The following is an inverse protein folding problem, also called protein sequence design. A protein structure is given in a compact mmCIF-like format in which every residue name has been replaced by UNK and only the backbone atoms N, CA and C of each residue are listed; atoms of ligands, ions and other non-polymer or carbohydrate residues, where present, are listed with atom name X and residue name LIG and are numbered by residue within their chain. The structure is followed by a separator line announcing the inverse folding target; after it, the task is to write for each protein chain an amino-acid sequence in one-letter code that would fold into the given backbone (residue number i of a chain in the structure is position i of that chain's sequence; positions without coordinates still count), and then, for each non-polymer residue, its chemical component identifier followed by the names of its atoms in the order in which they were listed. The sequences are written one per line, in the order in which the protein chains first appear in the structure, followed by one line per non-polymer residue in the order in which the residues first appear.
data_IF_771991303467
#
_entry.id   IF_771991303467
#
_cell.length_a   1.000
_cell.length_b   1.000
_cell.length_c   1.000
_cell.angle_alpha   90.00
_cell.angle_beta   90.00
_cell.angle_gamma   90.00
#
_symmetry.space_group_name_H-M   'P 1'
#
loop_
_entity.id
_entity.type
_entity.pdbx_description
1 polymer ?
#
# COMPACT_ATOMS: atom_id res chain seq x y z
N UNK A 1 16.44 14.10 2.43
CA UNK A 1 17.14 12.94 3.76
C UNK A 1 17.27 11.75 3.34
N UNK A 2 17.86 11.07 3.79
CA UNK A 2 18.05 9.14 3.49
C UNK A 2 16.61 8.51 4.46
N UNK A 3 16.21 7.54 4.02
CA UNK A 3 14.90 6.46 4.00
C UNK A 3 15.82 5.86 5.21
N UNK A 4 16.75 5.61 4.87
CA UNK A 4 17.45 4.69 5.93
C UNK A 4 17.56 5.07 7.30
N UNK A 5 17.17 6.44 7.69
CA UNK A 5 17.28 6.68 9.26
C UNK A 5 15.75 6.66 9.79
N UNK A 6 14.37 6.77 8.84
CA UNK A 6 13.31 6.58 9.47
C UNK A 6 13.12 5.09 9.84
N UNK A 7 14.03 4.14 9.50
CA UNK A 7 13.63 2.72 9.83
C UNK A 7 14.31 1.95 11.38
N UNK A 8 15.24 2.93 11.82
CA UNK A 8 16.06 2.18 13.03
C UNK A 8 14.93 3.32 14.60
N UNK A 9 14.24 3.75 14.15
CA UNK A 9 12.93 4.13 15.12
C UNK A 9 11.70 3.63 15.33
N UNK A 10 11.69 2.49 14.91
CA UNK A 10 10.91 0.81 14.94
C UNK A 10 11.16 -0.01 16.28
N UNK A 11 10.65 0.60 17.12
CA UNK A 11 11.21 -0.26 18.39
C UNK A 11 11.16 -1.80 18.14
N UNK A 12 11.79 -2.73 18.51
CA UNK A 12 11.42 -3.98 18.52
C UNK A 12 10.84 -4.85 19.65
N UNK A 13 9.81 -3.98 20.18
CA UNK A 13 8.54 -4.74 20.68
C UNK A 13 7.79 -5.25 20.48
N UNK A 14 7.34 -4.58 18.68
CA UNK A 14 5.91 -5.37 18.21
C UNK A 14 6.39 -6.43 16.97
N UNK A 15 7.57 -6.67 17.10
CA UNK A 15 8.69 -7.27 16.37
C UNK A 15 8.54 -8.82 16.91
N UNK A 16 8.89 -8.81 18.44
CA UNK A 16 8.62 -9.96 19.41
C UNK A 16 7.17 -10.16 19.48
N UNK A 17 6.36 -9.22 19.12
CA UNK A 17 4.69 -9.60 19.54
C UNK A 17 4.28 -10.51 18.30
N UNK A 18 4.95 -10.25 17.34
CA UNK A 18 4.17 -10.87 15.93
C UNK A 18 5.19 -12.11 16.10
N UNK A 19 6.50 -12.53 15.87
CA UNK A 19 7.27 -13.21 15.67
C UNK A 19 6.78 -14.42 16.85
N UNK A 20 6.05 -14.68 18.31
CA UNK A 20 5.80 -15.06 19.16
C UNK A 20 4.59 -15.52 18.61
N UNK A 21 3.43 -14.57 17.95
CA UNK A 21 2.38 -15.14 17.67
C UNK A 21 2.32 -16.37 16.04
N UNK A 22 3.40 -16.43 15.06
CA UNK A 22 3.70 -17.03 14.56
C UNK A 22 4.43 -18.29 14.45
N UNK A 23 4.71 -18.29 15.71
CA UNK A 23 5.88 -19.70 16.37
C UNK A 23 4.87 -20.44 17.32
N UNK A 24 3.61 -20.47 17.17
CA UNK A 24 2.36 -21.34 17.82
C UNK A 24 1.75 -22.19 16.65
N UNK A 25 2.83 -22.40 15.94
CA UNK A 25 2.19 -23.68 14.97
C UNK A 25 3.35 -24.86 14.91
N UNK A 26 3.80 -24.85 15.79
CA UNK A 26 4.38 -26.57 16.49
C UNK A 26 3.75 -26.95 17.55
N UNK A 27 2.58 -26.87 18.25
CA UNK A 27 1.88 -27.45 19.89
C UNK A 27 1.40 -28.29 19.18
N UNK A 28 1.68 -29.53 19.21
CA UNK A 28 0.86 -30.92 18.93
C UNK A 28 -0.36 -31.01 19.56
N UNK A 29 -1.45 -30.97 18.25
CA UNK A 29 -2.94 -31.22 18.72
C UNK A 29 -3.28 -31.70 20.10
N UNK A 30 -3.34 -31.48 20.66
CA UNK A 30 -4.53 -32.39 21.98
C UNK A 30 -5.10 -33.60 21.30
N UNK A 31 -5.06 -34.59 21.41
CA UNK A 31 -5.95 -35.96 20.15
C UNK A 31 -6.93 -35.68 20.94
N UNK A 32 -7.71 -36.88 19.71
CA UNK A 32 -9.34 -37.07 19.45
C UNK A 32 -9.62 -37.26 20.73
N UNK A 33 -10.93 -37.38 20.87
CA UNK A 33 -11.65 -37.43 22.50
C UNK A 33 -11.61 -38.67 22.89
N UNK A 34 -11.05 -38.96 24.14
CA UNK A 34 -11.14 -40.48 24.53
C UNK A 34 -12.36 -40.86 24.55
N UNK A 35 -13.47 -41.17 24.69
CA UNK A 35 -14.71 -41.32 23.92
C UNK A 35 -14.90 -40.80 22.35
N UNK A 36 -15.57 -42.12 21.84
CA UNK A 36 -16.06 -41.32 20.71
C UNK A 36 -17.47 -42.68 20.70
N UNK A 37 -18.62 -41.48 20.72
CA UNK A 37 -19.66 -42.22 19.81
C UNK A 37 -19.54 -43.33 19.05
N UNK A 38 -20.19 -44.95 19.12
CA UNK A 38 -20.32 -45.16 17.61
C UNK A 38 -21.58 -44.49 17.35
N UNK A 39 -21.25 -45.17 16.13
CA UNK A 39 -22.51 -45.42 14.96
C UNK A 39 -23.87 -45.95 15.22
N UNK A 40 -24.94 -45.44 15.27
CA UNK A 40 -26.00 -46.28 14.79
C UNK A 40 -25.94 -47.00 13.76
N UNK A 41 -26.55 -48.71 14.17
CA UNK A 41 -26.69 -49.35 13.04
C UNK A 41 -27.41 -49.21 11.79
N UNK A 42 -27.05 -49.51 10.71
CA UNK A 42 -27.56 -49.19 9.67
C UNK A 42 -27.10 -48.04 8.68
N UNK A 43 -25.93 -46.85 8.94
CA UNK A 43 -25.73 -46.18 8.13
C UNK A 43 -24.79 -45.73 7.49
N UNK A 44 -24.31 -45.31 6.06
CA UNK A 44 -22.85 -45.71 5.76
C UNK A 44 -22.19 -44.31 5.50
N UNK A 45 -20.80 -44.03 5.63
CA UNK A 45 -20.08 -42.77 5.88
C UNK A 45 -19.43 -42.84 7.62
N UNK A 46 -18.28 -41.94 7.51
CA UNK A 46 -17.58 -41.45 8.46
C UNK A 46 -17.65 -40.61 9.44
N UNK A 47 -17.59 -40.95 10.79
CA UNK A 47 -18.84 -40.49 12.15
C UNK A 47 -16.95 -40.50 12.81
N UNK A 48 -16.89 -38.75 12.96
CA UNK A 48 -15.51 -38.45 13.98
C UNK A 48 -15.85 -37.01 14.43
N UNK A 49 -15.80 -37.00 15.68
CA UNK A 49 -15.98 -35.49 16.21
C UNK A 49 -14.86 -35.27 17.27
N UNK A 50 -14.20 -34.33 17.18
CA UNK A 50 -13.27 -33.09 18.08
C UNK A 50 -14.28 -32.52 19.26
N UNK A 51 -13.47 -32.63 20.56
CA UNK A 51 -13.80 -31.48 21.85
C UNK A 51 -13.77 -29.96 20.46
N UNK A 52 -14.44 -28.88 21.09
CA UNK A 52 -14.03 -27.75 20.97
C UNK A 52 -13.06 -26.88 21.47
N UNK A 53 -11.78 -27.17 21.41
CA UNK A 53 -10.77 -27.56 22.53
C UNK A 53 -10.67 -25.87 23.44
N UNK A 54 -11.74 -25.20 22.98
CA UNK A 54 -10.54 -23.27 23.58
C UNK A 54 -11.57 -22.39 23.26
N UNK A 55 -12.76 -22.12 24.25
CA UNK A 55 -13.65 -23.28 24.54
C UNK A 55 -13.78 -24.30 25.40
N UNK A 56 -12.19 -24.29 26.18
CA UNK A 56 -11.92 -24.90 27.27
C UNK A 56 -10.87 -24.34 27.89
N UNK A 57 -11.12 -23.46 29.20
CA UNK A 57 -9.98 -22.31 29.43
C UNK A 57 -8.90 -22.90 30.05
N UNK A 58 -8.85 -24.54 30.05
CA UNK A 58 -7.74 -25.27 30.82
C UNK A 58 -6.79 -25.47 29.45
N UNK A 59 -7.15 -25.30 28.47
CA UNK A 59 -5.70 -25.10 27.39
C UNK A 59 -5.31 -23.57 26.33
N UNK A 60 -4.35 -23.34 27.89
CA UNK A 60 -4.10 -21.92 27.51
C UNK A 60 -3.19 -21.89 26.47
N UNK A 61 -2.53 -22.88 25.23
CA UNK A 61 -2.13 -22.92 24.02
C UNK A 61 -2.91 -23.67 22.87
N UNK A 62 -3.95 -24.07 22.93
CA UNK A 62 -4.95 -24.49 22.07
C UNK A 62 -5.05 -23.17 21.15
N UNK A 63 -5.13 -23.42 20.15
CA UNK A 63 -5.36 -22.08 19.24
C UNK A 63 -7.11 -21.92 19.05
N UNK A 64 -7.30 -20.64 19.28
CA UNK A 64 -8.91 -20.08 19.41
C UNK A 64 -9.08 -18.86 18.60
N UNK A 65 -8.67 -18.43 17.45
CA UNK A 65 -9.56 -18.07 16.51
C UNK A 65 -11.10 -18.65 16.66
N UNK A 66 -12.22 -17.92 16.68
CA UNK A 66 -13.39 -18.42 16.59
C UNK A 66 -14.14 -17.59 15.53
N UNK A 67 -15.85 -17.59 15.33
CA UNK A 67 -16.31 -16.86 14.45
C UNK A 67 -16.16 -15.04 14.28
N UNK A 68 -15.16 -14.62 13.79
CA UNK A 68 -14.96 -13.27 13.23
C UNK A 68 -13.17 -13.47 13.18
N UNK A 69 -12.54 -13.69 13.76
CA UNK A 69 -10.94 -13.29 14.48
C UNK A 69 -9.94 -12.93 13.76
N UNK A 70 -9.59 -12.88 12.62
CA UNK A 70 -9.13 -11.94 11.45
C UNK A 70 -9.84 -11.16 10.34
N UNK A 71 -9.21 -9.91 10.30
CA UNK A 71 -9.47 -9.63 8.58
C UNK A 71 -8.88 -10.13 7.73
N UNK A 72 -7.57 -10.53 8.23
CA UNK A 72 -6.33 -11.39 6.96
C UNK A 72 -7.00 -12.80 6.75
N UNK A 73 -7.90 -13.72 7.94
CA UNK A 73 -8.16 -15.12 7.83
C UNK A 73 -9.84 -14.82 7.35
N UNK A 74 -10.16 -13.77 7.40
CA UNK A 74 -12.13 -13.45 6.39
C UNK A 74 -11.01 -13.33 4.94
N UNK A 75 -10.42 -12.73 4.82
CA UNK A 75 -10.30 -12.20 3.14
C UNK A 75 -9.55 -13.13 2.56
N UNK A 76 -8.81 -13.90 2.97
CA UNK A 76 -7.87 -14.77 2.50
C UNK A 76 -7.70 -16.29 2.25
N UNK A 77 -8.55 -16.70 3.33
CA UNK A 77 -9.34 -18.43 3.88
C UNK A 77 -9.79 -18.88 2.92
N UNK A 78 -9.93 -18.16 1.96
CA UNK A 78 -10.54 -19.26 0.70
C UNK A 78 -10.10 -18.80 -0.51
N UNK A 79 -9.27 -17.81 -0.92
CA UNK A 79 -8.01 -17.78 -2.19
C UNK A 79 -7.74 -19.05 -2.36
N UNK A 80 -7.35 -20.01 -1.71
CA UNK A 80 -6.48 -21.19 -2.02
C UNK A 80 -7.82 -22.25 -3.16
N UNK A 81 -8.85 -22.02 -2.88
CA UNK A 81 -9.68 -22.90 -4.16
C UNK A 81 -11.12 -22.06 -5.07
N UNK A 82 -10.61 -21.11 -4.32
CA UNK A 82 -11.47 -20.05 -5.51
C UNK A 82 -10.69 -19.56 -6.60
N UNK A 83 -10.25 -20.44 -7.61
CA UNK A 83 -9.30 -19.84 -8.54
C UNK A 83 -9.74 -18.88 -9.84
N UNK A 84 -11.24 -19.21 -9.99
CA UNK A 84 -12.00 -18.21 -10.56
C UNK A 84 -11.92 -16.55 -9.69
N UNK A 85 -11.35 -16.43 -8.75
CA UNK A 85 -10.81 -15.24 -7.79
C UNK A 85 -9.65 -14.34 -8.55
N UNK A 86 -8.67 -14.91 -9.16
CA UNK A 86 -6.99 -14.72 -9.32
C UNK A 86 -7.23 -13.68 -10.41
N UNK A 87 -8.14 -14.27 -11.77
CA UNK A 87 -8.00 -12.98 -12.48
C UNK A 87 -8.59 -12.07 -12.09
N UNK A 88 -9.35 -11.32 -11.06
CA UNK A 88 -9.85 -10.35 -10.66
C UNK A 88 -9.05 -9.63 -9.81
N UNK A 89 -8.33 -10.83 -9.05
CA UNK A 89 -7.21 -9.93 -7.82
C UNK A 89 -6.16 -9.59 -8.60
N UNK A 90 -5.72 -10.06 -9.84
CA UNK A 90 -4.60 -9.78 -10.69
C UNK A 90 -4.70 -8.54 -11.68
N UNK A 91 -6.53 -8.29 -11.96
CA UNK A 91 -6.82 -7.12 -12.33
C UNK A 91 -6.83 -6.07 -11.76
N UNK A 92 -7.31 -6.16 -10.69
CA UNK A 92 -7.00 -5.15 -9.11
C UNK A 92 -6.06 -4.43 -9.30
N UNK A 93 -5.23 -5.72 -8.90
CA UNK A 93 -3.84 -5.67 -8.69
C UNK A 93 -3.29 -4.23 -10.10
N UNK A 94 -3.48 -4.75 -11.54
CA UNK A 94 -3.02 -3.67 -12.27
C UNK A 94 -3.63 -2.70 -12.56
N UNK A 95 -5.13 -2.26 -12.25
CA UNK A 95 -5.24 -1.25 -11.69
C UNK A 95 -4.72 -0.44 -10.81
N UNK A 96 -4.26 -1.18 -9.60
CA UNK A 96 -4.02 -0.43 -8.67
C UNK A 96 -2.15 0.24 -8.83
N UNK A 97 -1.53 -0.39 -9.69
CA UNK A 97 -0.46 -0.39 -10.15
C UNK A 97 -0.12 1.21 -11.88
N UNK A 98 -1.55 1.13 -12.13
CA UNK A 98 -1.78 2.11 -12.82
C UNK A 98 -2.29 2.98 -12.37
N UNK A 99 -2.87 3.11 -10.85
CA UNK A 99 -3.62 4.60 -10.51
C UNK A 99 -2.00 4.63 -9.71
N UNK A 100 -1.26 4.42 -9.18
CA UNK A 100 0.39 4.50 -8.94
C UNK A 100 1.50 5.34 -9.53
N UNK A 101 0.83 4.71 -10.95
CA UNK A 101 2.38 4.98 -11.83
C UNK A 101 1.67 6.58 -12.38
N UNK A 102 0.05 6.56 -12.50
CA UNK A 102 -0.62 8.00 -12.69
C UNK A 102 -0.59 8.54 -11.63
N UNK A 103 -0.57 8.50 -11.01
CA UNK A 103 -0.58 9.56 -9.19
C UNK A 103 1.15 9.97 -9.47
N UNK A 104 2.03 8.99 -9.50
CA UNK A 104 3.29 9.12 -9.66
C UNK A 104 4.01 10.28 -10.83
N UNK A 105 3.23 10.14 -11.87
CA UNK A 105 3.29 11.13 -13.14
C UNK A 105 2.73 12.55 -12.81
N UNK A 106 1.70 12.18 -11.89
CA UNK A 106 0.55 13.84 -11.99
C UNK A 106 1.96 14.18 -10.45
N UNK A 107 2.31 13.93 -9.96
CA UNK A 107 3.82 14.54 -9.22
C UNK A 107 5.14 14.99 -9.82
N UNK A 108 5.05 14.57 -11.35
CA UNK A 108 6.24 15.19 -11.87
C UNK A 108 5.65 16.65 -12.50
N UNK A 109 4.29 17.28 -12.67
CA UNK A 109 3.73 18.19 -13.10
C UNK A 109 4.17 19.36 -12.31
N UNK A 110 4.18 20.52 -13.34
CA UNK A 110 5.31 21.88 -12.15
C UNK A 110 3.72 22.43 -11.59
N UNK A 111 2.28 22.08 -11.86
CA UNK A 111 1.46 22.31 -11.15
C UNK A 111 1.16 22.12 -9.64
N UNK A 112 1.45 20.62 -9.29
CA UNK A 112 1.06 20.16 -8.27
C UNK A 112 2.07 20.77 -6.77
N UNK A 113 1.31 21.75 -6.11
CA UNK A 113 1.92 22.19 -4.72
C UNK A 113 2.18 21.02 -3.54
N UNK A 114 2.97 20.23 -3.84
CA UNK A 114 3.59 19.19 -2.83
C UNK A 114 4.07 20.02 -1.28
N UNK A 115 4.81 20.74 -1.93
CA UNK A 115 6.17 21.25 -0.72
C UNK A 115 5.26 23.02 -0.45
N UNK A 116 4.11 23.25 0.53
CA UNK A 116 3.63 24.49 0.76
C UNK A 116 4.42 25.19 1.94
N UNK A 117 5.59 24.90 2.76
CA UNK A 117 6.79 25.56 3.61
C UNK A 117 7.28 27.26 2.53
N UNK A 118 6.78 27.17 1.11
CA UNK A 118 7.46 28.41 0.80
C UNK A 118 6.77 29.05 0.27
N UNK A 119 7.45 30.71 0.18
CA UNK A 119 5.73 31.40 0.15
C UNK A 119 5.88 31.54 -1.64
N UNK A 120 7.24 30.93 -2.30
CA UNK A 120 7.17 31.53 -3.64
C UNK A 120 5.92 30.22 -4.42
N UNK A 121 4.92 30.21 -5.24
CA UNK A 121 4.34 29.26 -5.70
C UNK A 121 4.88 28.85 -7.00
N UNK A 122 4.79 27.51 -7.11
CA UNK A 122 5.49 26.34 -7.73
C UNK A 122 5.44 26.15 -9.45
N UNK A 123 4.54 27.40 -10.12
CA UNK A 123 4.76 28.15 -11.16
C UNK A 123 5.30 29.22 -11.29
N UNK A 124 5.97 29.71 -10.02
CA UNK A 124 7.08 31.06 -9.74
C UNK A 124 8.27 30.84 -10.59
N UNK A 125 8.26 32.11 -11.61
CA UNK A 125 9.11 32.04 -12.92
C UNK A 125 10.91 32.00 -12.27
N UNK A 126 10.84 32.48 -10.96
CA UNK A 126 12.12 32.28 -10.53
C UNK A 126 12.45 31.07 -9.94
N UNK A 127 11.62 30.21 -9.78
CA UNK A 127 11.66 28.99 -9.77
C UNK A 127 11.45 27.92 -10.31
N UNK A 128 11.07 28.38 -11.66
CA UNK A 128 10.30 27.69 -12.66
C UNK A 128 11.68 27.96 -13.99
N UNK A 129 12.39 28.76 -14.28
CA UNK A 129 13.05 29.25 -15.59
C UNK A 129 14.47 28.47 -16.03
N UNK A 130 15.23 27.87 -15.01
CA UNK A 130 15.93 26.32 -15.24
C UNK A 130 15.22 25.13 -15.53
N UNK A 131 14.11 24.88 -15.58
CA UNK A 131 13.59 23.09 -15.19
C UNK A 131 12.12 23.44 -16.07
N UNK A 132 11.47 24.60 -16.62
CA UNK A 132 10.40 24.33 -16.74
C UNK A 132 9.98 23.26 -18.40
N UNK A 133 11.43 23.71 -19.23
CA UNK A 133 11.13 22.45 -20.49
C UNK A 133 11.37 21.33 -20.18
N UNK A 134 12.01 21.24 -19.25
CA UNK A 134 12.18 19.79 -18.90
C UNK A 134 11.34 18.55 -18.04
N UNK A 135 10.16 19.46 -17.49
CA UNK A 135 8.86 19.17 -17.08
C UNK A 135 7.82 18.36 -17.93
N UNK A 136 6.83 17.79 -17.69
CA UNK A 136 5.87 17.15 -18.46
C UNK A 136 4.54 18.01 -18.37
N UNK A 137 4.03 18.21 -19.71
CA UNK A 137 2.83 18.83 -19.44
C UNK A 137 1.94 17.78 -20.50
N UNK A 138 2.22 17.17 -21.27
CA UNK A 138 1.56 15.85 -21.71
C UNK A 138 2.07 14.59 -21.27
N UNK A 139 0.88 13.57 -21.20
CA UNK A 139 1.24 11.98 -20.94
C UNK A 139 2.28 11.90 -22.20
N UNK A 140 1.42 11.85 -23.25
CA UNK A 140 2.19 11.30 -24.79
C UNK A 140 2.89 12.46 -25.44
N UNK A 141 3.91 12.52 -25.22
CA UNK A 141 5.09 13.55 -26.53
C UNK A 141 6.20 12.85 -26.93
N UNK A 142 5.93 11.85 -28.08
CA UNK A 142 6.93 10.72 -28.66
C UNK A 142 7.65 11.66 -29.60
N UNK A 143 7.50 13.01 -29.61
CA UNK A 143 8.38 13.62 -30.66
C UNK A 143 9.14 14.27 -29.78
N UNK A 144 8.84 15.16 -28.44
CA UNK A 144 9.73 15.48 -28.05
C UNK A 144 9.72 17.16 -27.93
N UNK A 145 8.26 17.65 -28.85
CA UNK A 145 7.95 19.13 -29.66
C UNK A 145 7.49 20.03 -28.60
N UNK A 146 6.64 19.41 -27.43
CA UNK A 146 5.94 20.30 -26.51
C UNK A 146 7.14 20.88 -25.43
N UNK A 147 8.50 20.08 -25.98
CA UNK A 147 8.81 21.02 -24.50
C UNK A 147 10.93 21.39 -25.06
N UNK A 148 10.35 21.83 -26.11
CA UNK A 148 11.44 22.94 -26.84
C UNK A 148 11.30 24.17 -25.92
N UNK A 149 12.81 24.82 -25.79
CA UNK A 149 13.47 26.24 -25.08
C UNK A 149 13.03 27.45 -25.63
N UNK A 150 12.27 28.36 -25.38
CA UNK A 150 11.86 29.36 -25.82
C UNK A 150 12.56 30.32 -25.17
N UNK A 151 13.64 30.90 -25.73
CA UNK A 151 14.97 31.81 -25.01
C UNK A 151 14.44 33.36 -25.23
N UNK A 152 13.38 33.64 -26.40
CA UNK A 152 12.56 35.11 -26.51
C UNK A 152 11.59 35.27 -25.28
N UNK A 153 10.73 33.93 -25.02
CA UNK A 153 9.98 33.75 -23.92
C UNK A 153 10.85 34.09 -22.61
N UNK A 154 11.89 33.47 -22.00
CA UNK A 154 12.73 33.91 -21.23
C UNK A 154 13.00 34.98 -21.01
N UNK A 155 13.46 35.45 -21.49
CA UNK A 155 13.99 37.52 -21.84
C UNK A 155 12.64 38.05 -21.66
N UNK A 156 11.69 38.01 -22.20
CA UNK A 156 10.70 38.67 -21.98
C UNK A 156 9.81 38.53 -20.53
N UNK A 157 10.16 36.79 -19.95
CA UNK A 157 9.41 36.77 -18.64
C UNK A 157 10.94 37.67 -17.61
N UNK A 158 11.66 37.01 -17.55
CA UNK A 158 12.77 38.41 -17.00
C UNK A 158 12.56 39.74 -16.77
N UNK A 159 12.33 40.15 -17.72
CA UNK A 159 12.22 41.67 -18.17
C UNK A 159 10.95 41.87 -17.42
N UNK A 160 9.65 41.53 -17.59
CA UNK A 160 8.58 41.67 -16.89
C UNK A 160 8.66 41.08 -14.98
N UNK A 161 9.59 40.24 -14.77
CA UNK A 161 9.65 40.04 -13.67
C UNK A 161 10.74 41.12 -12.90
N UNK A 162 11.29 41.40 -13.69
CA UNK A 162 12.12 43.19 -13.24
C UNK A 162 11.39 44.43 -13.18
N UNK A 163 10.54 44.39 -14.05
CA UNK A 163 9.39 45.62 -13.70
C UNK A 163 8.64 45.22 -12.60
N UNK A 164 7.99 43.97 -12.39
CA UNK A 164 7.51 44.07 -11.39
C UNK A 164 8.19 44.39 -10.35
N UNK A 165 9.20 43.58 -9.85
CA UNK A 165 10.03 44.13 -8.65
C UNK A 165 10.21 45.55 -8.34
N UNK A 166 10.45 46.18 -9.59
CA UNK A 166 10.82 47.91 -9.56
C UNK A 166 9.45 48.20 -9.41
N UNK A 167 8.05 48.27 -9.75
CA UNK A 167 7.29 48.37 -9.00
C UNK A 167 6.62 48.24 -7.56
N UNK A 168 7.11 47.11 -7.20
CA UNK A 168 6.98 46.99 -5.85
C UNK A 168 5.55 45.82 -5.58
N UNK A 169 5.39 45.26 -6.93
CA UNK A 169 3.93 44.57 -6.88
C UNK A 169 4.46 42.98 -6.70
N UNK A 170 5.29 42.55 -6.36
CA UNK A 170 6.58 41.38 -6.34
C UNK A 170 7.69 41.50 -5.61
#
# INVERSE_FOLDING_TARGET
MSIARAVNCLKPIHTRFLAVRCASATASPPGSSKIQLQKPEGEQGFFSYGRNLSRDPKYKNAQKPLQGDTPAQFLFRRLGHAYEVYPLLFLAGFWFTIFCATAYYSFTKIEVWMDRSKSVAPWDWERTRDSYWKKGTVAFDLEGKTRQRCELMEILQDEMLEAAKKRGTR
#
